data_IF_637576846938
#
_entry.id   IF_637576846938
#
_cell.length_a   1.000
_cell.length_b   1.000
_cell.length_c   1.000
_cell.angle_alpha   90.00
_cell.angle_beta   90.00
_cell.angle_gamma   90.00
#
_symmetry.space_group_name_H-M   'P 1'
#
loop_
_entity.id
_entity.type
_entity.pdbx_description
1 polymer ?
#
# COMPACT_ATOMS: atom_id res chain seq x y z
N UNK A 1 12.91 -40.44 19.17
CA UNK A 1 14.29 -41.18 18.94
C UNK A 1 14.59 -41.55 17.29
N UNK A 2 13.41 -42.50 16.52
CA UNK A 2 13.32 -42.79 15.47
C UNK A 2 13.77 -41.36 14.34
N UNK A 3 12.69 -41.10 14.43
CA UNK A 3 13.08 -39.23 13.59
C UNK A 3 14.66 -38.72 13.65
N UNK A 4 15.20 -38.93 14.81
CA UNK A 4 16.46 -38.25 15.28
C UNK A 4 17.65 -39.18 14.58
N UNK A 5 17.22 -40.68 14.26
CA UNK A 5 18.51 -41.70 14.10
C UNK A 5 18.37 -41.29 12.19
N UNK A 6 17.31 -40.82 11.77
CA UNK A 6 16.95 -40.96 10.54
C UNK A 6 17.30 -39.06 9.81
N UNK A 7 17.68 -38.31 10.65
CA UNK A 7 18.25 -37.71 10.54
C UNK A 7 19.37 -37.45 10.26
N UNK A 8 20.38 -38.24 11.34
CA UNK A 8 21.55 -38.41 11.74
C UNK A 8 22.18 -39.62 10.19
N UNK A 9 21.57 -40.35 9.98
CA UNK A 9 21.45 -41.29 8.33
C UNK A 9 21.75 -40.33 7.42
N UNK A 10 20.72 -39.27 7.18
CA UNK A 10 20.78 -38.45 5.95
C UNK A 10 21.98 -37.73 5.52
N UNK A 11 22.25 -37.03 6.76
CA UNK A 11 23.50 -36.16 7.19
C UNK A 11 25.49 -37.35 6.45
N UNK A 12 25.09 -38.48 6.56
CA UNK A 12 25.97 -39.21 5.82
C UNK A 12 25.93 -39.52 5.09
N UNK A 13 25.41 -39.53 3.74
CA UNK A 13 24.82 -39.83 2.79
C UNK A 13 25.03 -38.65 1.60
N UNK A 14 24.76 -37.29 2.10
CA UNK A 14 24.78 -36.31 1.34
C UNK A 14 26.12 -35.36 1.35
N UNK A 15 27.16 -35.57 1.81
CA UNK A 15 28.72 -35.16 2.01
C UNK A 15 29.24 -35.28 0.64
N UNK A 16 28.88 -34.95 -0.29
CA UNK A 16 29.76 -34.71 -1.63
C UNK A 16 29.33 -33.51 -2.79
N UNK A 17 28.39 -32.97 -2.29
CA UNK A 17 27.61 -31.51 -3.52
C UNK A 17 27.52 -30.56 -2.79
N UNK A 18 27.97 -29.75 -2.18
CA UNK A 18 28.42 -28.17 -1.86
C UNK A 18 27.14 -27.56 -2.21
N UNK A 19 26.11 -27.73 -3.31
CA UNK A 19 25.16 -26.97 -4.11
C UNK A 19 23.81 -27.15 -3.07
N UNK A 20 23.92 -28.39 -2.66
CA UNK A 20 22.49 -29.22 -2.26
C UNK A 20 22.49 -28.64 -0.36
N UNK A 21 23.21 -28.72 -0.46
CA UNK A 21 23.54 -28.60 1.63
C UNK A 21 23.59 -26.61 1.65
N UNK A 22 23.98 -25.63 0.60
CA UNK A 22 23.89 -24.50 0.66
C UNK A 22 22.13 -24.07 0.11
N UNK A 23 21.44 -24.77 -0.39
CA UNK A 23 20.42 -24.63 -0.64
C UNK A 23 18.73 -25.52 0.48
N UNK A 24 19.98 -26.44 1.38
CA UNK A 24 18.62 -26.58 2.09
C UNK A 24 19.31 -25.79 3.14
N UNK A 25 20.91 -25.48 3.71
CA UNK A 25 21.31 -23.62 4.42
C UNK A 25 20.32 -23.13 4.63
N UNK A 26 20.19 -22.83 3.25
CA UNK A 26 19.33 -21.03 2.56
C UNK A 26 17.70 -21.32 3.67
N UNK A 27 17.18 -22.50 2.65
CA UNK A 27 16.05 -22.93 3.25
C UNK A 27 15.69 -22.93 4.87
N UNK A 28 16.87 -22.82 5.57
CA UNK A 28 16.50 -23.20 7.44
C UNK A 28 17.14 -22.32 7.98
N UNK A 29 17.27 -20.70 7.16
CA UNK A 29 17.96 -19.90 8.17
C UNK A 29 17.00 -18.73 7.72
N UNK A 30 15.52 -18.61 7.53
CA UNK A 30 14.17 -17.91 7.56
C UNK A 30 13.43 -18.03 9.54
N UNK A 31 13.74 -17.62 10.08
CA UNK A 31 12.96 -17.98 10.70
C UNK A 31 11.34 -18.34 10.91
N UNK A 32 11.25 -19.02 11.06
CA UNK A 32 9.71 -19.36 11.14
C UNK A 32 8.64 -18.63 11.90
N UNK A 33 7.77 -17.77 11.39
CA UNK A 33 7.20 -17.15 12.62
C UNK A 33 6.84 -15.43 11.73
N UNK A 34 6.43 -14.35 11.04
CA UNK A 34 6.52 -13.35 11.27
C UNK A 34 6.00 -12.32 10.13
N UNK A 35 5.48 -11.11 10.36
CA UNK A 35 5.04 -10.29 9.14
C UNK A 35 6.25 -9.32 8.93
N UNK A 36 6.84 -9.69 7.35
CA UNK A 36 7.38 -8.21 6.89
C UNK A 36 6.72 -7.46 5.80
N UNK A 37 7.30 -6.32 6.11
CA UNK A 37 6.29 -5.63 4.75
C UNK A 37 7.98 -5.18 3.72
N UNK A 38 7.90 -5.17 2.33
CA UNK A 38 9.15 -4.51 2.21
C UNK A 38 8.03 -3.45 0.92
N UNK A 39 8.86 -2.26 1.58
CA UNK A 39 7.87 -1.26 0.97
C UNK A 39 8.72 0.27 0.77
N UNK A 40 8.36 1.27 0.20
CA UNK A 40 8.95 2.56 0.28
C UNK A 40 8.09 3.79 0.85
N UNK A 41 8.99 4.40 1.35
CA UNK A 41 8.45 5.65 2.37
C UNK A 41 6.94 6.60 1.77
N UNK A 42 7.12 6.97 0.88
CA UNK A 42 6.45 7.90 0.04
C UNK A 42 4.99 6.60 -0.62
N UNK A 43 5.10 5.53 -1.03
CA UNK A 43 4.42 4.80 -1.49
C UNK A 43 2.67 4.87 -1.17
N UNK A 44 1.76 5.32 -1.43
CA UNK A 44 0.45 5.45 -0.98
C UNK A 44 0.24 4.08 -1.32
N UNK A 45 0.87 2.65 -1.95
CA UNK A 45 0.18 1.67 -1.85
C UNK A 45 0.32 0.94 -0.87
N UNK A 46 1.76 1.49 0.01
CA UNK A 46 2.36 0.84 0.88
C UNK A 46 1.81 1.03 2.47
N UNK A 47 1.86 2.49 2.52
CA UNK A 47 0.62 3.45 3.28
C UNK A 47 -0.80 2.16 3.74
N UNK A 48 -1.01 1.72 2.46
CA UNK A 48 -2.48 0.84 2.45
C UNK A 48 -2.20 0.05 3.93
N UNK A 49 -1.03 -0.96 3.67
CA UNK A 49 -0.93 -2.45 4.25
C UNK A 49 -0.44 -2.18 5.72
N UNK A 50 0.46 -0.30 5.58
CA UNK A 50 0.72 -0.21 6.84
C UNK A 50 -0.69 0.35 8.02
N UNK A 51 -1.16 0.80 7.34
CA UNK A 51 -2.78 1.16 7.80
C UNK A 51 -3.63 0.28 8.28
N UNK A 52 -3.07 -0.84 7.24
CA UNK A 52 -4.63 -2.30 8.07
C UNK A 52 -3.50 -2.55 8.42
N UNK A 53 -2.45 -2.92 8.79
CA UNK A 53 -1.25 -3.78 9.93
C UNK A 53 -1.53 -3.02 11.28
N UNK A 54 -2.14 -1.60 11.25
CA UNK A 54 -1.71 -0.93 12.23
C UNK A 54 -3.27 -0.96 13.18
N UNK A 55 -4.74 -0.89 12.41
CA UNK A 55 -5.67 -1.09 12.35
C UNK A 55 -5.96 -2.48 13.80
N UNK A 56 -5.36 -3.45 12.80
CA UNK A 56 -5.47 -5.14 13.47
C UNK A 56 -4.25 -5.31 14.33
N UNK A 57 -3.39 -4.28 15.05
CA UNK A 57 -2.62 -4.37 15.78
C UNK A 57 -1.48 -5.64 15.36
N UNK A 58 -1.29 -5.36 14.28
CA UNK A 58 -0.43 -6.74 14.04
C UNK A 58 1.13 -6.16 14.13
N UNK A 59 2.19 -6.89 14.65
CA UNK A 59 3.42 -6.19 14.67
C UNK A 59 4.37 -6.91 12.86
N UNK A 60 5.18 -6.01 12.74
CA UNK A 60 5.52 -6.57 11.27
C UNK A 60 6.80 -5.93 11.20
N UNK A 61 8.16 -6.28 10.57
CA UNK A 61 9.15 -6.08 10.14
C UNK A 61 9.01 -5.17 9.25
N UNK A 62 9.54 -3.68 8.82
CA UNK A 62 9.04 -2.84 8.00
C UNK A 62 10.81 -2.66 7.43
N UNK A 63 10.72 -3.41 5.98
CA UNK A 63 12.08 -2.96 5.13
C UNK A 63 11.94 -2.06 4.09
N UNK A 64 12.53 -0.85 3.75
CA UNK A 64 12.81 0.07 2.94
C UNK A 64 13.38 -0.21 1.79
N UNK A 65 12.95 -0.44 0.51
CA UNK A 65 13.41 -0.62 -0.80
C UNK A 65 14.38 0.39 -1.59
N UNK A 66 15.32 0.10 -1.63
CA UNK A 66 15.77 1.57 -2.95
C UNK A 66 15.22 0.57 -4.16
N UNK A 67 14.21 1.47 -4.85
CA UNK A 67 13.60 1.27 -6.27
C UNK A 67 14.15 1.25 -6.99
N UNK A 68 15.66 1.78 -6.67
CA UNK A 68 16.58 2.35 -8.33
C UNK A 68 17.80 1.12 -8.07
N UNK A 69 17.60 0.66 -7.30
CA UNK A 69 18.85 -0.63 -7.12
C UNK A 69 17.66 -2.11 -5.91
N UNK A 70 16.97 -2.60 -6.74
CA UNK A 70 15.93 -3.43 -5.96
C UNK A 70 16.74 -4.47 -5.63
N UNK A 71 15.85 -5.01 -3.86
CA UNK A 71 16.73 -5.92 -3.28
C UNK A 71 16.54 -7.26 -4.15
N UNK A 72 17.38 -8.44 -4.23
CA UNK A 72 17.52 -9.96 -4.64
C UNK A 72 15.98 -10.74 -3.68
N UNK A 73 15.58 -9.61 -2.55
CA UNK A 73 14.24 -10.57 -1.44
C UNK A 73 12.96 -9.89 -2.40
N UNK A 74 13.17 -8.71 -2.69
CA UNK A 74 12.23 -8.23 -3.58
C UNK A 74 11.78 -8.49 -5.08
N UNK A 75 12.92 -8.85 -5.82
CA UNK A 75 12.86 -9.48 -7.51
C UNK A 75 12.60 -10.98 -6.55
N UNK A 76 12.56 -11.53 -5.64
CA UNK A 76 12.48 -13.08 -5.20
C UNK A 76 11.11 -13.31 -5.25
N UNK A 77 10.39 -12.16 -4.25
CA UNK A 77 9.58 -11.88 -3.64
C UNK A 77 8.51 -11.56 -4.67
N UNK A 78 8.23 -10.91 -5.25
CA UNK A 78 7.48 -10.59 -6.79
C UNK A 78 8.07 -10.36 -7.87
N UNK A 79 8.48 -11.79 -8.74
CA UNK A 79 8.81 -12.03 -9.72
C UNK A 79 8.46 -11.93 -11.11
N UNK A 80 7.13 -11.39 -10.64
CA UNK A 80 6.16 -10.48 -12.23
C UNK A 80 6.28 -9.49 -12.01
N UNK A 81 5.80 -8.69 -11.02
CA UNK A 81 5.70 -7.09 -10.97
C UNK A 81 7.36 -6.46 -10.98
N UNK A 82 7.96 -6.97 -9.99
CA UNK A 82 8.98 -6.63 -9.01
C UNK A 82 9.24 -5.40 -8.42
N UNK A 83 7.53 -5.18 -8.05
CA UNK A 83 7.06 -3.73 -7.40
C UNK A 83 7.08 -4.45 -5.51
N UNK A 84 6.72 -2.91 -5.23
CA UNK A 84 6.51 -2.57 -3.70
C UNK A 84 4.99 -2.34 -3.43
N UNK A 85 4.22 -2.42 -2.93
CA UNK A 85 4.36 -2.91 -1.15
C UNK A 85 4.50 -4.57 -1.46
N UNK A 86 5.31 -5.54 -1.25
CA UNK A 86 5.07 -7.41 -0.68
C UNK A 86 4.88 -7.41 0.61
N UNK A 87 3.29 -8.13 1.13
CA UNK A 87 3.50 -8.44 2.55
C UNK A 87 4.13 -9.89 2.06
N UNK A 88 4.83 -9.98 3.37
CA UNK A 88 5.75 -11.49 3.47
C UNK A 88 5.04 -12.03 4.88
N UNK A 89 4.02 -13.11 4.74
CA UNK A 89 3.70 -13.92 6.03
C UNK A 89 4.21 -14.89 6.29
N UNK A 90 4.74 -15.35 6.79
CA UNK A 90 5.75 -16.80 7.57
C UNK A 90 6.39 -17.12 6.06
N UNK A 91 7.04 -16.12 5.38
CA UNK A 91 7.76 -16.81 3.53
C UNK A 91 7.01 -16.54 3.21
N UNK A 92 5.48 -16.89 3.14
CA UNK A 92 4.61 -16.57 2.07
C UNK A 92 3.95 -14.75 1.68
N UNK A 93 4.72 -14.45 0.06
CA UNK A 93 4.54 -13.19 -0.46
C UNK A 93 2.89 -12.98 -1.15
N UNK A 94 2.57 -11.70 -0.26
CA UNK A 94 1.14 -11.69 -0.93
C UNK A 94 1.39 -10.18 -1.80
N UNK A 95 1.26 -10.06 -3.03
CA UNK A 95 1.67 -8.70 -3.54
C UNK A 95 0.10 -7.86 -4.18
N UNK A 96 0.70 -6.88 -5.05
CA UNK A 96 -0.37 -6.15 -4.96
C UNK A 96 -1.11 -5.53 -3.43
N UNK A 97 -1.37 -4.26 -3.23
CA UNK A 97 -2.24 -3.82 -2.26
C UNK A 97 -3.08 -3.87 -1.66
N UNK A 98 -4.55 -3.75 -2.69
CA UNK A 98 -5.64 -3.91 -2.39
C UNK A 98 -5.77 -5.71 -2.33
N UNK A 99 -4.97 -6.48 -2.59
CA UNK A 99 -4.99 -7.52 -2.67
C UNK A 99 -4.20 -8.21 -1.45
N UNK A 100 -3.32 -7.64 -0.78
CA UNK A 100 -2.52 -7.91 0.59
C UNK A 100 -4.02 -7.34 1.79
N UNK A 101 -4.39 -6.22 1.14
CA UNK A 101 -5.40 -5.54 2.17
C UNK A 101 -6.49 -6.42 2.11
N UNK A 102 -7.10 -7.33 1.66
CA UNK A 102 -7.97 -8.41 1.50
C UNK A 102 -7.55 -9.15 2.45
N UNK A 103 -6.28 -9.92 2.02
CA UNK A 103 -5.54 -10.88 3.22
C UNK A 103 -5.31 -10.29 4.25
N UNK A 104 -5.46 -9.29 4.90
CA UNK A 104 -4.85 -9.16 6.46
C UNK A 104 -5.92 -8.94 6.67
N UNK A 105 -7.53 -8.52 5.81
CA UNK A 105 -8.44 -8.53 6.88
C UNK A 105 -9.40 -9.74 6.61
N UNK A 106 -9.01 -10.73 5.83
CA UNK A 106 -9.09 -12.10 6.00
C UNK A 106 -8.58 -13.34 6.80
N UNK A 107 -7.31 -13.04 7.46
CA UNK A 107 -6.39 -13.83 8.01
C UNK A 107 -6.66 -13.16 9.58
N UNK A 108 -6.78 -11.59 9.55
CA UNK A 108 -6.73 -11.53 11.36
C UNK A 108 -8.20 -10.94 11.30
N UNK A 109 -9.17 -11.78 11.12
CA UNK A 109 -11.03 -11.84 11.48
C UNK A 109 -11.32 -11.86 12.70
N UNK A 110 -10.38 -11.82 13.67
CA UNK A 110 -10.51 -11.78 15.16
C UNK A 110 -10.32 -10.28 15.38
N UNK A 111 -10.37 -9.46 14.78
CA UNK A 111 -10.03 -7.98 14.59
C UNK A 111 -10.92 -7.00 13.59
N UNK A 112 -11.57 -5.82 13.92
CA UNK A 112 -13.09 -5.38 13.62
C UNK A 112 -12.51 -5.28 11.87
N UNK A 113 -13.62 -5.70 11.20
CA UNK A 113 -13.11 -5.97 9.96
C UNK A 113 -13.45 -4.51 9.21
N UNK A 114 -12.77 -4.54 7.74
CA UNK A 114 -12.14 -3.95 7.13
C UNK A 114 -13.35 -3.81 6.15
N UNK A 115 -13.81 -5.30 5.29
CA UNK A 115 -14.84 -5.30 4.64
C UNK A 115 -16.07 -5.63 5.20
N UNK A 116 -17.28 -5.18 4.34
CA UNK A 116 -18.41 -5.75 5.36
C UNK A 116 -18.77 -7.12 4.77
N UNK A 117 -19.76 -7.39 5.68
CA UNK A 117 -19.97 -9.38 5.58
C UNK A 117 -21.01 -9.52 4.53
N UNK A 118 -22.02 -8.33 4.77
CA UNK A 118 -22.80 -8.84 3.38
C UNK A 118 -21.89 -8.61 2.00
N UNK A 119 -22.50 -9.02 0.85
CA UNK A 119 -21.64 -9.59 -0.18
C UNK A 119 -21.75 -8.28 -1.84
N UNK A 120 -23.41 -7.78 -1.44
CA UNK A 120 -23.70 -6.70 -2.14
C UNK A 120 -22.15 -5.49 -1.18
N UNK A 121 -22.63 -5.19 -0.17
CA UNK A 121 -21.45 -4.21 -0.02
C UNK A 121 -20.37 -4.21 0.18
N UNK A 122 -19.76 -5.43 -0.01
CA UNK A 122 -18.05 -5.88 -0.19
C UNK A 122 -17.79 -5.68 -1.71
N UNK A 123 -18.83 -6.12 -2.72
CA UNK A 123 -18.47 -5.64 -4.01
C UNK A 123 -18.49 -4.05 -3.93
N UNK A 124 -19.44 -3.71 -3.87
CA UNK A 124 -19.45 -2.23 -3.79
C UNK A 124 -18.12 -1.26 -2.92
N UNK A 125 -17.51 -1.78 -1.82
CA UNK A 125 -16.56 -1.26 -1.31
C UNK A 125 -15.37 -1.73 -2.60
N UNK A 126 -14.97 -2.91 -3.34
CA UNK A 126 -14.20 -3.57 -3.82
C UNK A 126 -14.13 -2.69 -5.34
N UNK A 127 -15.56 -1.95 -5.72
CA UNK A 127 -15.28 -1.06 -6.70
C UNK A 127 -15.45 0.29 -6.61
N UNK A 128 -14.91 0.66 -5.86
CA UNK A 128 -14.37 2.15 -5.35
C UNK A 128 -13.41 1.94 -4.59
N UNK A 129 -12.68 1.01 -4.22
CA UNK A 129 -11.07 0.62 -4.62
C UNK A 129 -10.64 0.57 -5.26
N UNK A 130 -10.96 -0.21 -6.52
CA UNK A 130 -10.64 -0.54 -7.45
C UNK A 130 -10.61 1.01 -8.39
N UNK A 131 -11.37 2.00 -8.27
CA UNK A 131 -11.97 3.38 -8.57
C UNK A 131 -11.05 3.93 -8.05
N UNK A 132 -10.56 4.16 -7.03
CA UNK A 132 -8.75 4.90 -6.61
C UNK A 132 -8.05 3.89 -7.50
N UNK A 133 -7.09 2.65 -7.54
CA UNK A 133 -5.91 2.88 -8.09
C UNK A 133 -6.16 3.38 -9.53
N UNK A 134 -7.52 3.05 -10.35
CA UNK A 134 -7.37 3.64 -11.86
C UNK A 134 -8.06 5.11 -11.75
N UNK A 135 -8.15 5.96 -10.87
CA UNK A 135 -8.59 7.17 -11.42
C UNK A 135 -7.52 8.12 -10.39
N UNK A 136 -7.47 7.56 -8.81
CA UNK A 136 -7.02 8.82 -8.29
C UNK A 136 -5.54 9.12 -8.12
N UNK A 137 -4.86 7.23 -8.29
CA UNK A 137 -3.15 7.49 -8.62
C UNK A 137 -3.09 8.33 -9.86
N UNK A 138 -3.37 7.77 -11.44
CA UNK A 138 -3.34 8.04 -12.29
C UNK A 138 -3.23 9.73 -12.85
N UNK A 139 -4.61 10.11 -12.12
CA UNK A 139 -4.93 11.22 -12.13
C UNK A 139 -4.22 12.08 -12.07
N UNK A 140 -3.93 11.91 -9.96
CA UNK A 140 -2.63 12.56 -9.59
C UNK A 140 -1.14 12.74 -9.84
N UNK A 141 -0.77 11.20 -10.53
CA UNK A 141 0.51 11.06 -11.39
C UNK A 141 0.41 12.69 -11.92
N UNK A 142 -0.20 12.39 -13.20
CA UNK A 142 -0.74 13.60 -14.24
C UNK A 142 -0.60 14.40 -14.20
N UNK A 143 -1.01 15.09 -12.79
CA UNK A 143 -0.76 16.60 -12.52
C UNK A 143 0.02 16.44 -12.22
N UNK A 144 0.92 15.65 -11.50
CA UNK A 144 2.16 16.06 -10.80
C UNK A 144 3.15 16.21 -12.24
N UNK A 145 3.28 15.18 -13.00
CA UNK A 145 4.23 14.73 -13.99
C UNK A 145 4.11 15.12 -15.39
N UNK A 146 2.73 16.04 -15.87
CA UNK A 146 2.59 16.51 -16.84
C UNK A 146 2.97 18.09 -17.00
N UNK A 147 2.75 18.93 -18.49
CA UNK A 147 2.69 20.31 -18.42
C UNK A 147 1.85 20.78 -19.85
N UNK A 148 1.55 21.98 -18.83
CA UNK A 148 0.77 22.67 -20.53
C UNK A 148 -1.00 22.14 -20.51
N UNK A 149 -1.51 21.77 -21.92
CA UNK A 149 -2.56 21.15 -21.58
C UNK A 149 -3.02 19.72 -21.71
N UNK A 150 -2.25 19.13 -20.99
CA UNK A 150 -2.30 17.60 -20.79
C UNK A 150 -2.23 18.13 -19.28
N UNK A 151 -1.72 18.30 -18.30
CA UNK A 151 -1.97 18.88 -16.82
C UNK A 151 -2.97 19.72 -16.65
N UNK A 152 -3.70 20.50 -17.70
CA UNK A 152 -4.72 20.98 -17.15
C UNK A 152 -6.11 19.95 -17.40
N UNK A 153 -6.13 19.35 -18.55
CA UNK A 153 -6.93 18.15 -18.51
C UNK A 153 -6.73 16.64 -17.76
N UNK A 154 -5.50 16.71 -17.37
CA UNK A 154 -5.71 15.80 -16.05
C UNK A 154 -5.96 16.03 -14.85
N UNK A 155 -5.81 17.44 -14.65
CA UNK A 155 -6.65 18.30 -13.29
C UNK A 155 -8.07 18.26 -13.56
N UNK A 156 -8.52 18.46 -14.60
CA UNK A 156 -10.07 18.62 -14.61
C UNK A 156 -10.23 17.02 -14.48
N UNK A 157 -10.08 15.94 -14.78
CA UNK A 157 -10.72 14.80 -14.83
C UNK A 157 -10.24 14.37 -13.33
N UNK A 158 -9.03 14.21 -13.03
CA UNK A 158 -8.78 14.02 -11.44
C UNK A 158 -9.58 15.11 -10.27
N UNK A 159 -10.24 16.24 -10.83
CA UNK A 159 -11.50 17.12 -10.02
C UNK A 159 -12.51 16.05 -9.87
N UNK A 160 -12.72 15.90 -11.04
CA UNK A 160 -13.54 15.36 -11.69
C UNK A 160 -14.07 13.54 -10.77
N UNK A 161 -13.08 13.01 -10.97
CA UNK A 161 -12.80 11.68 -9.76
C UNK A 161 -12.77 11.60 -8.59
N UNK A 162 -12.45 13.10 -8.29
CA UNK A 162 -12.43 13.47 -6.66
C UNK A 162 -13.91 13.63 -6.31
N UNK A 163 -14.88 14.14 -7.00
CA UNK A 163 -16.40 15.09 -6.49
C UNK A 163 -17.00 13.56 -6.96
N UNK A 164 -16.98 12.31 -7.84
CA UNK A 164 -17.87 11.16 -7.55
C UNK A 164 -17.27 10.54 -6.23
N UNK A 165 -16.26 10.32 -5.44
CA UNK A 165 -15.81 10.11 -4.36
C UNK A 165 -16.27 10.53 -3.25
N UNK A 166 -16.46 12.19 -3.56
CA UNK A 166 -17.14 13.09 -2.62
C UNK A 166 -18.87 12.66 -2.08
N UNK A 167 -19.14 12.59 -3.16
CA UNK A 167 -21.07 12.11 -3.53
C UNK A 167 -20.70 11.10 -3.13
N UNK A 168 -20.17 9.72 -3.49
CA UNK A 168 -19.86 8.08 -2.77
C UNK A 168 -20.04 8.58 -1.13
N UNK A 169 -19.13 9.19 -0.94
CA UNK A 169 -18.85 9.31 0.35
C UNK A 169 -20.41 9.70 1.59
N UNK A 170 -20.87 11.09 0.76
CA UNK A 170 -22.23 11.51 1.22
C UNK A 170 -21.75 12.17 2.62
N UNK A 171 -22.45 11.54 3.72
CA UNK A 171 -22.54 12.34 4.60
C UNK A 171 -22.41 11.41 5.71
N UNK A 172 -21.70 10.34 5.26
CA UNK A 172 -21.35 9.32 5.79
C UNK A 172 -19.51 9.92 6.73
N UNK A 173 -19.25 9.64 7.76
CA UNK A 173 -18.12 9.57 8.19
C UNK A 173 -17.28 8.89 7.72
N UNK A 174 -17.19 7.72 6.80
CA UNK A 174 -16.07 6.88 6.66
C UNK A 174 -16.91 6.57 5.57
N UNK A 175 -16.32 5.79 4.46
CA UNK A 175 -16.59 5.22 3.04
C UNK A 175 -17.03 3.65 3.71
N UNK A 176 -16.93 3.37 4.94
CA UNK A 176 -17.03 2.25 5.70
C UNK A 176 -18.54 2.42 6.28
N UNK A 177 -19.27 3.43 6.26
CA UNK A 177 -20.46 3.74 6.71
C UNK A 177 -19.68 5.11 8.61
N UNK A 178 -20.39 3.97 9.14
CA UNK A 178 -20.20 4.48 10.57
C UNK A 178 -18.63 3.81 11.28
N UNK A 179 -17.75 3.23 10.51
CA UNK A 179 -16.79 2.82 10.85
C UNK A 179 -15.38 2.93 9.50
N UNK A 180 -14.32 3.14 9.94
CA UNK A 180 -13.24 3.14 9.10
C UNK A 180 -12.96 1.76 8.40
N UNK A 181 -13.30 1.75 7.14
CA UNK A 181 -13.27 0.41 6.23
C UNK A 181 -12.05 0.10 5.54
N UNK A 182 -12.70 -0.55 4.27
CA UNK A 182 -11.79 -1.00 2.78
C UNK A 182 -11.55 0.31 1.94
N UNK A 183 -12.23 0.89 1.97
CA UNK A 183 -12.45 1.96 1.02
C UNK A 183 -11.49 3.49 1.19
N UNK A 184 -11.74 3.41 2.56
CA UNK A 184 -10.98 4.71 3.56
C UNK A 184 -9.11 4.47 3.76
N UNK A 185 -8.92 3.08 4.22
CA UNK A 185 -7.58 2.55 3.54
C UNK A 185 -7.20 3.11 2.15
N UNK A 186 -7.86 2.19 1.37
CA UNK A 186 -7.46 2.21 -0.02
C UNK A 186 -7.01 4.12 -0.54
N UNK A 187 -7.81 5.20 0.25
CA UNK A 187 -7.74 6.27 -0.20
C UNK A 187 -7.41 7.08 0.51
N UNK A 188 -7.61 6.97 1.69
CA UNK A 188 -6.61 8.08 2.72
C UNK A 188 -4.86 8.38 2.20
N UNK A 189 -4.36 7.36 2.54
CA UNK A 189 -2.87 7.64 2.00
C UNK A 189 -2.48 8.69 0.74
N UNK A 190 -3.71 8.52 -0.34
CA UNK A 190 -3.28 9.92 -1.26
C UNK A 190 -3.73 11.27 -0.68
N UNK A 191 -3.77 11.27 0.44
CA UNK A 191 -4.16 13.03 1.34
C UNK A 191 -2.62 13.11 1.24
N UNK A 192 -1.39 11.98 1.77
CA UNK A 192 -0.23 12.98 1.55
C UNK A 192 0.56 13.25 0.55
N UNK A 193 -0.47 12.98 -0.64
CA UNK A 193 0.07 13.62 -1.71
C UNK A 193 -0.92 14.78 -2.31
N UNK A 194 -1.74 15.33 -1.80
CA UNK A 194 -2.59 16.61 -1.99
C UNK A 194 -2.20 17.82 -2.14
N UNK A 195 -0.79 17.81 -0.96
CA UNK A 195 -0.23 19.26 -1.16
C UNK A 195 0.77 19.45 -3.11
N UNK A 196 1.28 17.85 -2.60
CA UNK A 196 2.06 17.50 -4.00
C UNK A 196 1.09 18.28 -5.57
N UNK A 197 -0.09 17.52 -5.33
CA UNK A 197 -1.08 17.87 -6.31
C UNK A 197 -1.78 19.25 -6.47
N UNK A 198 -2.05 20.47 -5.34
CA UNK A 198 -2.50 21.14 -5.45
C UNK A 198 -1.08 21.87 -6.13
N UNK A 199 -0.24 22.43 -5.78
CA UNK A 199 0.64 22.81 -5.61
C UNK A 199 1.64 22.78 -6.84
N UNK A 200 1.19 21.45 -7.65
CA UNK A 200 1.50 21.20 -9.39
C UNK A 200 1.06 21.36 -10.08
N UNK A 201 -0.58 21.65 -9.72
CA UNK A 201 -1.82 21.80 -10.70
C UNK A 201 -2.55 22.90 -10.56
N UNK A 202 -1.42 23.66 -9.62
CA UNK A 202 -2.37 25.22 -9.32
C UNK A 202 -3.80 24.90 -8.82
N UNK A 203 -4.59 24.47 -8.12
CA UNK A 203 -5.81 24.46 -7.87
C UNK A 203 -5.73 23.85 -6.41
N UNK A 204 -6.96 23.92 -5.44
CA UNK A 204 -7.33 23.46 -4.23
C UNK A 204 -8.27 22.38 -4.14
N UNK A 205 -7.88 21.25 -3.71
CA UNK A 205 -8.98 20.38 -3.29
C UNK A 205 -10.24 20.59 -2.52
N UNK A 206 -9.70 21.42 -1.05
CA UNK A 206 -11.16 21.92 -0.18
C UNK A 206 -11.94 22.29 -1.16
N UNK A 207 -11.20 23.61 -1.67
CA UNK A 207 -12.00 24.33 -2.66
C UNK A 207 -13.36 23.76 -3.19
N UNK A 208 -12.82 22.30 -3.69
CA UNK A 208 -13.59 21.57 -4.95
C UNK A 208 -14.42 20.76 -4.21
N UNK A 209 -13.72 20.10 -3.52
CA UNK A 209 -14.12 19.05 -2.28
C UNK A 209 -14.12 19.22 -0.93
N UNK A 210 -14.94 19.76 -0.06
CA UNK A 210 -14.92 20.32 1.12
C UNK A 210 -15.28 18.76 2.18
N UNK A 211 -16.04 18.52 1.81
CA UNK A 211 -16.56 17.31 2.37
C UNK A 211 -15.46 16.13 2.63
N UNK A 212 -14.40 15.81 1.58
CA UNK A 212 -13.61 14.97 1.33
C UNK A 212 -12.58 15.34 2.29
N UNK A 213 -12.02 16.76 2.41
CA UNK A 213 -11.14 16.98 3.01
C UNK A 213 -11.26 16.71 4.56
N UNK A 214 -12.66 17.07 4.55
CA UNK A 214 -13.07 16.97 6.36
C UNK A 214 -13.33 15.28 6.96
N UNK A 215 -13.39 14.94 5.46
CA UNK A 215 -13.15 13.28 6.11
C UNK A 215 -11.78 12.65 6.04
N UNK A 216 -10.87 13.32 5.12
CA UNK A 216 -9.51 13.07 5.14
C UNK A 216 -8.93 13.22 6.47
N UNK A 217 -9.74 14.40 7.39
CA UNK A 217 -8.90 14.80 8.38
C UNK A 217 -9.06 14.54 9.68
N UNK A 218 -10.95 13.71 9.46
CA UNK A 218 -11.15 12.93 10.54
C UNK A 218 -10.34 11.48 10.16
N UNK A 219 -10.13 11.09 9.29
CA UNK A 219 -8.99 10.21 8.65
C UNK A 219 -7.71 10.08 9.65
N UNK A 220 -7.22 10.88 9.72
CA UNK A 220 -5.63 11.79 10.10
C UNK A 220 -5.85 11.96 11.91
N UNK A 221 -7.00 12.08 12.78
CA UNK A 221 -7.46 11.36 14.00
C UNK A 221 -7.17 9.81 14.48
N UNK A 222 -7.46 9.06 13.75
CA UNK A 222 -6.55 7.69 14.02
C UNK A 222 -5.30 7.25 14.16
N UNK A 223 -4.42 6.96 14.98
CA UNK A 223 -3.05 6.53 15.50
C UNK A 223 -2.82 6.04 14.15
N UNK A 224 -3.59 4.61 13.69
CA UNK A 224 -2.80 3.69 12.30
C UNK A 224 -2.43 4.66 11.52
N UNK A 225 -3.63 5.52 10.58
CA UNK A 225 -3.12 6.61 9.82
C UNK A 225 -2.61 7.42 10.13
N UNK A 226 -2.16 8.07 10.98
CA UNK A 226 -1.48 9.36 11.40
C UNK A 226 -0.39 8.60 11.61
N UNK A 227 0.64 7.23 12.37
CA UNK A 227 1.99 7.27 11.73
C UNK A 227 2.21 6.41 10.60
N UNK A 228 1.03 6.47 10.12
CA UNK A 228 1.54 5.68 8.64
C UNK A 228 2.18 6.41 7.61
N UNK A 229 0.95 7.37 7.62
CA UNK A 229 1.27 8.69 6.34
C UNK A 229 2.48 9.44 7.01
N UNK A 230 3.41 9.72 6.00
CA UNK A 230 4.57 10.72 6.18
C UNK A 230 4.05 12.24 6.03
N UNK A 231 4.65 13.31 6.27
CA UNK A 231 4.33 14.86 5.96
C UNK A 231 4.41 14.45 4.35
N UNK A 232 3.36 15.96 4.41
CA UNK A 232 2.66 16.33 2.97
C UNK A 232 4.12 17.38 2.39
N UNK A 233 4.62 18.31 2.80
CA UNK A 233 5.90 18.56 2.08
C UNK A 233 7.24 17.73 2.31
N UNK A 234 7.40 16.59 2.78
CA UNK A 234 8.36 15.81 2.37
C UNK A 234 7.97 14.81 1.15
N UNK A 235 7.03 14.55 1.05
CA UNK A 235 6.44 14.33 -0.60
C UNK A 235 6.58 15.21 -1.16
N UNK A 236 5.93 16.55 -1.34
CA UNK A 236 6.20 16.92 -2.25
C UNK A 236 7.52 17.04 -2.54
N UNK A 237 8.51 17.66 -1.60
CA UNK A 237 10.05 17.47 -1.84
C UNK A 237 10.46 16.37 -2.82
N UNK A 238 10.10 15.21 -2.65
CA UNK A 238 9.98 14.12 -3.11
C UNK A 238 9.43 13.86 -4.79
N UNK A 239 8.30 14.51 -4.99
CA UNK A 239 7.70 14.79 -6.26
C UNK A 239 9.15 15.66 -6.90
N UNK A 240 9.35 16.80 -6.65
CA UNK A 240 10.19 17.75 -6.84
C UNK A 240 11.19 17.51 -7.51
N UNK A 241 11.82 16.24 -7.09
CA UNK A 241 12.87 15.41 -6.99
C UNK A 241 12.58 14.80 -8.39
N UNK A 242 12.02 13.97 -8.47
CA UNK A 242 10.98 13.09 -9.76
C UNK A 242 11.09 14.17 -10.93
N UNK A 243 10.10 15.46 -10.62
CA UNK A 243 9.87 16.44 -11.69
C UNK A 243 11.14 16.81 -12.50
N UNK A 244 12.13 17.10 -11.77
CA UNK A 244 13.54 17.70 -12.06
C UNK A 244 14.04 16.25 -12.61
N UNK A 245 13.94 15.38 -12.54
CA UNK A 245 14.68 14.19 -12.89
C UNK A 245 13.93 13.59 -14.55
N UNK A 246 12.47 14.19 -14.70
CA UNK A 246 12.04 14.09 -15.98
C UNK A 246 12.04 14.85 -17.09
N UNK A 247 12.94 15.78 -16.37
CA UNK A 247 12.63 17.06 -16.56
C UNK A 247 11.48 18.21 -17.32
N UNK A 248 10.75 18.27 -16.07
CA UNK A 248 9.27 18.49 -15.82
C UNK A 248 9.09 20.11 -14.92
N UNK A 249 10.97 20.50 -14.83
CA UNK A 249 10.75 21.98 -13.88
C UNK A 249 10.45 22.60 -14.77
#
# INVERSE_FOLDING_TARGET
>A
LLLLLLLLLLDKVFCSSSSVSKFLQISVTMASGGVVLLDFWPSMFGMRIRIALAEKGIRYEYKEEDLRNKSPLLLKMNPVHKKIPVLIHDGNPVCESLIALQYIDEVWKDKSPLLPSDSYHRAQAWFWADFVDKKIYDGGRKVCLSKGEDQEAAKTEFIESLKLLEGQLGDKPYFGGETFGYVDVALVPFYSWFYAYETCGNFSIEAECPKLIAWAKRCLEKESVAKSLPDQHKVYDFVLHLRKRFGID
#
